data_IF_778609956557
#
_entry.id   IF_778609956557
#
_cell.length_a   1.000
_cell.length_b   1.000
_cell.length_c   1.000
_cell.angle_alpha   90.00
_cell.angle_beta   90.00
_cell.angle_gamma   90.00
#
_symmetry.space_group_name_H-M   'P 1'
#
loop_
_entity.id
_entity.type
_entity.pdbx_description
1 polymer ?
#
# COMPACT_ATOMS: atom_id res chain seq x y z
N UNK A 1 27.80 -28.93 -32.88
CA UNK A 1 27.22 -29.14 -31.59
C UNK A 1 26.51 -27.89 -30.90
N UNK A 2 25.21 -27.47 -31.52
CA UNK A 2 24.69 -26.26 -31.13
C UNK A 2 24.37 -26.28 -29.81
N UNK A 3 24.47 -25.78 -29.00
CA UNK A 3 24.08 -25.34 -27.69
C UNK A 3 22.85 -24.52 -28.12
N UNK A 4 21.60 -24.45 -28.16
CA UNK A 4 20.26 -23.94 -28.14
C UNK A 4 20.19 -23.61 -26.53
N UNK A 5 20.37 -21.90 -26.68
CA UNK A 5 20.14 -21.04 -25.60
C UNK A 5 18.49 -21.03 -24.91
N UNK A 6 18.51 -21.56 -24.01
CA UNK A 6 17.25 -21.59 -23.77
C UNK A 6 16.85 -20.86 -22.89
N UNK A 7 15.68 -20.03 -23.86
CA UNK A 7 15.11 -18.55 -23.38
C UNK A 7 13.99 -18.69 -22.28
N UNK A 8 14.22 -18.78 -20.77
CA UNK A 8 13.33 -18.44 -19.99
C UNK A 8 12.10 -17.59 -20.32
N UNK A 9 10.64 -17.90 -20.17
CA UNK A 9 9.79 -17.13 -20.59
C UNK A 9 9.61 -16.18 -19.75
N UNK A 10 9.72 -14.90 -20.78
CA UNK A 10 9.45 -13.82 -19.58
C UNK A 10 8.14 -13.78 -19.04
N UNK A 11 7.93 -14.09 -17.78
CA UNK A 11 6.61 -14.01 -17.17
C UNK A 11 6.32 -12.72 -17.38
N UNK A 12 5.06 -12.03 -17.63
CA UNK A 12 4.42 -11.02 -18.24
C UNK A 12 3.76 -10.53 -16.94
N UNK A 13 4.48 -9.55 -15.99
CA UNK A 13 3.40 -9.02 -15.17
C UNK A 13 2.10 -8.51 -15.58
N UNK A 14 1.29 -9.26 -15.06
CA UNK A 14 -0.41 -8.82 -15.14
C UNK A 14 -0.59 -7.49 -13.98
N UNK A 15 -1.22 -6.60 -14.19
CA UNK A 15 -1.32 -6.18 -12.98
C UNK A 15 -3.23 -6.12 -13.48
N UNK A 16 -4.09 -6.28 -12.42
CA UNK A 16 -5.64 -6.41 -12.32
C UNK A 16 -5.82 -4.68 -12.07
N UNK A 17 -6.93 -4.19 -12.79
CA UNK A 17 -7.58 -3.04 -12.24
C UNK A 17 -8.75 -3.22 -12.18
N UNK A 18 -9.36 -2.73 -10.84
CA UNK A 18 -11.19 -2.19 -11.32
C UNK A 18 -11.32 -1.40 -12.57
N UNK A 19 -12.63 -1.60 -12.92
CA UNK A 19 -12.82 -0.80 -14.35
C UNK A 19 -13.39 0.65 -13.99
N UNK A 20 -13.77 0.62 -12.87
CA UNK A 20 -14.55 1.77 -12.36
C UNK A 20 -13.17 2.91 -11.87
N UNK A 21 -12.16 2.28 -11.24
CA UNK A 21 -11.31 3.25 -11.04
C UNK A 21 -10.71 3.39 -12.97
N UNK A 22 -10.55 2.88 -13.76
CA UNK A 22 -10.11 3.47 -14.77
C UNK A 22 -11.15 3.88 -15.56
N UNK A 23 -12.11 3.92 -15.53
CA UNK A 23 -13.44 5.03 -16.25
C UNK A 23 -13.13 6.30 -15.39
N UNK A 24 -12.88 6.69 -14.32
CA UNK A 24 -12.62 7.60 -13.35
C UNK A 24 -11.82 8.55 -13.81
N UNK A 25 -10.54 7.19 -13.92
CA UNK A 25 -8.94 8.01 -14.90
C UNK A 25 -9.34 8.70 -16.35
N UNK A 26 -10.16 7.54 -16.91
CA UNK A 26 -10.24 8.17 -18.12
C UNK A 26 -11.52 9.66 -18.37
N UNK A 27 -12.23 9.70 -17.64
CA UNK A 27 -12.93 10.97 -17.82
C UNK A 27 -12.44 12.42 -17.29
N UNK A 28 -11.23 11.81 -16.09
CA UNK A 28 -9.86 13.10 -15.70
C UNK A 28 -9.36 13.21 -16.57
N UNK A 29 -8.77 12.49 -17.98
CA UNK A 29 -8.20 13.00 -18.68
C UNK A 29 -9.00 13.77 -19.75
N UNK A 30 -10.40 13.18 -20.77
CA UNK A 30 -11.04 13.84 -21.26
C UNK A 30 -10.85 15.39 -20.54
N UNK A 31 -11.12 15.92 -19.37
CA UNK A 31 -11.82 16.82 -18.46
C UNK A 31 -10.38 17.75 -18.64
N UNK A 32 -9.02 17.03 -18.05
CA UNK A 32 -7.46 17.80 -18.31
C UNK A 32 -7.90 17.80 -19.97
N UNK A 33 -8.04 17.24 -21.08
CA UNK A 33 -8.17 17.70 -22.65
C UNK A 33 -8.62 18.91 -22.84
N UNK A 34 -10.12 19.06 -22.21
CA UNK A 34 -10.64 20.16 -22.47
C UNK A 34 -10.51 21.54 -21.07
N UNK A 35 -9.75 21.19 -20.46
CA UNK A 35 -9.18 21.89 -19.46
C UNK A 35 -7.83 23.13 -20.25
N UNK A 36 -7.04 21.88 -20.90
CA UNK A 36 -5.76 22.99 -21.76
C UNK A 36 -6.23 23.42 -23.15
N UNK A 37 -7.46 22.75 -23.76
CA UNK A 37 -7.83 23.81 -24.77
C UNK A 37 -8.32 24.96 -24.59
N UNK A 38 -9.11 25.22 -23.20
CA UNK A 38 -9.94 26.34 -23.30
C UNK A 38 -8.28 27.15 -22.32
N UNK A 39 -7.43 26.43 -21.84
CA UNK A 39 -6.31 27.63 -21.68
C UNK A 39 -5.58 28.63 -22.73
N UNK A 40 -5.50 27.29 -23.59
CA UNK A 40 -5.01 27.38 -25.24
C UNK A 40 -5.88 28.92 -26.08
N UNK A 41 -7.00 29.00 -25.75
CA UNK A 41 -8.09 29.48 -26.15
C UNK A 41 -7.87 30.80 -25.97
N UNK A 42 -7.92 30.57 -24.69
CA UNK A 42 -7.81 31.96 -24.06
C UNK A 42 -6.65 33.02 -24.01
N UNK A 43 -5.37 32.28 -24.11
CA UNK A 43 -3.78 32.86 -24.29
C UNK A 43 -4.18 33.48 -25.96
N UNK A 44 -4.74 32.95 -26.41
CA UNK A 44 -4.66 33.04 -28.09
C UNK A 44 -5.67 34.63 -28.47
N UNK A 45 -6.74 34.83 -27.53
CA UNK A 45 -7.37 35.54 -27.26
C UNK A 45 -7.03 37.30 -27.15
N UNK A 46 -6.67 38.00 -28.00
CA UNK A 46 -6.10 39.39 -27.34
C UNK A 46 -6.70 40.13 -26.30
N UNK A 47 -7.72 39.66 -26.55
CA UNK A 47 -8.95 40.22 -25.39
C UNK A 47 -9.27 39.74 -24.26
N UNK A 48 -7.93 38.55 -23.12
CA UNK A 48 -7.43 37.75 -22.26
C UNK A 48 -7.18 38.98 -21.38
N UNK A 49 -8.11 39.30 -20.41
CA UNK A 49 -7.59 39.76 -19.22
C UNK A 49 -6.65 38.93 -18.35
N UNK A 50 -5.56 39.25 -17.89
CA UNK A 50 -5.13 38.02 -16.84
C UNK A 50 -5.85 37.46 -15.96
N UNK A 51 -6.88 38.04 -15.12
CA UNK A 51 -7.70 36.94 -13.95
C UNK A 51 -8.53 35.79 -15.21
N UNK A 52 -8.39 36.10 -16.37
CA UNK A 52 -9.34 35.27 -17.18
C UNK A 52 -8.08 33.58 -17.15
N UNK A 53 -7.08 34.15 -17.83
CA UNK A 53 -5.96 33.14 -18.23
C UNK A 53 -5.73 32.50 -17.03
N UNK A 54 -5.30 33.26 -15.65
CA UNK A 54 -5.64 33.15 -14.08
C UNK A 54 -6.48 31.94 -13.61
N UNK A 55 -7.52 32.27 -14.22
CA UNK A 55 -8.60 30.65 -13.44
C UNK A 55 -8.49 29.49 -14.25
N UNK A 56 -8.24 30.13 -15.45
CA UNK A 56 -8.41 29.08 -16.70
C UNK A 56 -6.74 28.08 -15.72
N UNK A 57 -5.89 28.50 -15.41
CA UNK A 57 -4.68 27.49 -14.53
C UNK A 57 -5.09 27.22 -13.58
N UNK A 58 -5.93 27.30 -13.10
CA UNK A 58 -6.16 26.70 -11.56
C UNK A 58 -6.68 25.48 -11.26
N UNK A 59 -7.64 26.08 -13.01
CA UNK A 59 -8.96 25.01 -13.26
C UNK A 59 -7.88 23.48 -13.58
N UNK A 60 -6.72 24.09 -14.57
CA UNK A 60 -6.03 22.91 -15.02
C UNK A 60 -5.01 22.62 -13.56
N UNK A 61 -4.33 22.92 -13.03
CA UNK A 61 -3.91 22.50 -11.72
C UNK A 61 -4.83 21.45 -10.80
N UNK A 62 -6.08 22.09 -10.55
CA UNK A 62 -7.11 21.02 -10.13
C UNK A 62 -7.55 20.02 -10.47
N UNK A 63 -7.42 20.22 -12.16
CA UNK A 63 -7.85 18.86 -13.04
C UNK A 63 -6.29 18.04 -12.69
N UNK A 64 -5.27 18.46 -12.88
CA UNK A 64 -4.18 17.45 -12.78
C UNK A 64 -3.69 16.94 -11.42
N UNK A 65 -4.21 17.92 -10.27
CA UNK A 65 -3.93 16.96 -9.06
C UNK A 65 -4.86 15.86 -8.93
N UNK A 66 -6.21 16.04 -9.42
CA UNK A 66 -7.43 15.04 -9.05
C UNK A 66 -6.70 13.47 -10.48
N UNK A 67 -6.09 14.33 -11.37
CA UNK A 67 -5.88 12.47 -12.09
C UNK A 67 -4.89 12.27 -11.65
N UNK A 68 -3.51 12.70 -10.85
CA UNK A 68 -2.35 12.22 -9.70
C UNK A 68 -2.87 11.30 -9.06
N UNK A 69 -4.05 12.46 -8.16
CA UNK A 69 -4.68 11.23 -7.13
C UNK A 69 -5.60 9.89 -7.64
N UNK A 70 -5.64 10.29 -8.77
CA UNK A 70 -6.73 8.89 -9.26
C UNK A 70 -5.78 7.90 -9.89
N UNK A 71 -4.89 8.28 -10.34
CA UNK A 71 -3.46 7.42 -10.85
C UNK A 71 -3.21 7.08 -9.53
N UNK A 72 -2.28 7.46 -8.65
CA UNK A 72 -2.36 6.63 -7.24
C UNK A 72 -3.14 5.78 -6.84
N UNK A 73 -4.62 6.19 -6.94
CA UNK A 73 -5.96 4.74 -6.44
C UNK A 73 -5.96 3.91 -7.39
N UNK A 74 -5.62 3.67 -8.26
CA UNK A 74 -5.22 2.28 -9.39
C UNK A 74 -4.35 1.89 -9.03
N UNK A 75 -3.23 2.18 -8.44
CA UNK A 75 -1.91 1.46 -7.84
C UNK A 75 -1.99 0.88 -6.53
N UNK A 76 -3.04 1.48 -5.87
CA UNK A 76 -3.32 1.12 -4.60
C UNK A 76 -3.59 -0.69 -4.08
N UNK A 77 -3.37 -1.45 -3.80
CA UNK A 77 -3.52 -2.92 -3.41
C UNK A 77 -3.88 -3.08 -1.90
N UNK A 78 -4.61 -3.79 -1.35
CA UNK A 78 -4.26 -4.50 -0.17
C UNK A 78 -3.64 -4.77 0.52
N UNK A 79 -2.67 -4.61 1.99
CA UNK A 79 -1.66 -5.19 2.32
C UNK A 79 -2.15 -6.58 2.77
N UNK A 80 -3.24 -7.53 2.46
CA UNK A 80 -3.06 -8.59 2.40
C UNK A 80 -2.57 -9.89 2.02
N UNK A 81 -2.10 -9.35 0.85
CA UNK A 81 -1.11 -9.84 -0.35
C UNK A 81 0.26 -9.97 0.76
N UNK A 82 0.94 -9.15 1.80
CA UNK A 82 2.10 -9.40 2.56
C UNK A 82 1.42 -10.06 3.43
N UNK A 83 0.71 -9.75 4.28
CA UNK A 83 0.41 -10.20 5.48
C UNK A 83 0.13 -11.62 6.53
N UNK A 84 -1.03 -11.90 4.85
CA UNK A 84 -1.19 -13.36 4.99
C UNK A 84 -0.35 -14.50 5.52
N UNK A 85 0.91 -14.32 5.28
CA UNK A 85 2.03 -15.31 5.35
C UNK A 85 2.56 -15.35 6.72
N UNK A 86 2.25 -14.38 7.59
CA UNK A 86 2.99 -14.02 8.91
C UNK A 86 2.26 -15.03 9.89
N UNK A 87 1.05 -15.40 9.84
CA UNK A 87 0.27 -16.48 10.89
C UNK A 87 1.15 -17.94 10.67
N UNK A 88 1.34 -18.24 9.34
CA UNK A 88 2.11 -19.21 9.39
C UNK A 88 3.95 -18.93 10.06
N UNK A 89 4.33 -18.33 9.85
CA UNK A 89 6.12 -17.48 10.36
C UNK A 89 5.79 -17.65 11.72
N UNK A 90 4.59 -17.12 12.19
CA UNK A 90 4.48 -17.14 14.03
C UNK A 90 4.39 -18.62 14.57
N UNK A 91 3.41 -19.29 13.69
CA UNK A 91 3.22 -20.37 13.83
C UNK A 91 4.53 -21.25 14.18
N UNK A 92 5.59 -21.23 13.26
CA UNK A 92 6.87 -21.72 12.75
C UNK A 92 7.81 -21.09 14.08
N UNK A 93 8.10 -19.39 14.25
CA UNK A 93 8.53 -19.23 15.42
C UNK A 93 8.02 -19.75 16.56
N UNK A 94 7.49 -20.20 17.26
CA UNK A 94 6.40 -20.28 18.38
C UNK A 94 6.94 -21.86 18.59
N UNK A 95 7.11 -22.60 17.42
CA UNK A 95 7.67 -24.22 17.92
C UNK A 95 9.52 -24.45 18.06
N UNK A 96 9.48 -23.10 17.48
CA UNK A 96 11.25 -23.10 17.04
C UNK A 96 11.98 -22.33 17.89
N UNK A 97 11.26 -21.50 19.13
CA UNK A 97 11.46 -20.51 20.27
C UNK A 97 10.58 -21.39 21.78
N UNK A 98 9.94 -22.33 21.98
CA UNK A 98 9.19 -23.17 22.72
C UNK A 98 8.19 -22.15 23.50
N UNK A 99 7.66 -21.18 22.36
CA UNK A 99 7.29 -20.33 23.32
C UNK A 99 5.30 -19.71 22.57
N UNK A 100 4.55 -20.15 23.30
CA UNK A 100 3.22 -20.04 23.12
C UNK A 100 2.49 -18.78 22.63
N UNK A 101 2.60 -18.67 21.49
CA UNK A 101 1.87 -17.06 21.17
C UNK A 101 1.31 -17.23 19.78
N UNK A 102 0.38 -16.26 19.99
CA UNK A 102 -0.91 -16.01 18.85
C UNK A 102 -0.88 -14.48 18.04
N UNK A 103 -0.87 -14.39 17.09
CA UNK A 103 -0.96 -13.24 16.10
C UNK A 103 -2.32 -12.77 16.03
N UNK A 104 -2.64 -11.45 16.13
CA UNK A 104 -4.10 -10.95 15.98
C UNK A 104 -3.80 -10.07 15.13
N UNK A 105 -4.80 -10.07 13.55
CA UNK A 105 -4.31 -9.11 12.41
C UNK A 105 -5.72 -8.01 12.33
N UNK A 106 -5.27 -7.09 12.49
CA UNK A 106 -6.64 -5.78 11.47
C UNK A 106 -6.41 -4.75 10.74
N UNK A 107 -7.41 -4.67 10.01
CA UNK A 107 -6.83 -4.07 8.83
C UNK A 107 -6.39 -4.32 7.47
N UNK A 108 -6.53 -5.64 7.25
CA UNK A 108 -6.26 -6.31 5.95
C UNK A 108 -6.61 -5.65 4.73
N UNK A 109 -7.77 -4.94 4.63
CA UNK A 109 -8.18 -4.56 3.61
C UNK A 109 -7.43 -3.02 3.34
N UNK A 110 -6.90 -2.32 4.16
CA UNK A 110 -5.97 -1.17 4.16
C UNK A 110 -4.98 -1.10 2.93
N UNK A 111 -5.30 -0.24 1.84
CA UNK A 111 -4.82 -0.01 0.49
C UNK A 111 -3.36 0.74 0.87
N UNK A 112 -2.65 0.52 0.34
CA UNK A 112 -1.16 1.11 0.21
C UNK A 112 -0.52 1.26 -1.30
N UNK A 113 -0.11 1.74 -1.89
CA UNK A 113 0.71 2.06 -2.88
C UNK A 113 1.89 1.14 -3.33
N UNK A 114 1.19 -0.05 -4.63
CA UNK A 114 1.83 -1.69 -4.53
C UNK A 114 3.71 -1.31 -4.74
N UNK A 115 4.54 -0.32 -5.04
CA UNK A 115 5.72 -0.14 -4.71
C UNK A 115 5.73 -0.99 -2.82
N UNK A 116 5.08 0.16 -2.48
CA UNK A 116 5.05 -0.03 -0.46
C UNK A 116 4.92 -1.54 0.02
N UNK A 117 3.74 -1.80 -0.42
CA UNK A 117 3.31 -3.38 -0.36
C UNK A 117 4.44 -4.28 -0.76
N UNK A 118 4.85 -3.84 -2.22
CA UNK A 118 6.41 -5.16 -2.05
C UNK A 118 7.57 -4.28 -1.68
N UNK A 119 7.67 -3.38 -0.89
CA UNK A 119 8.96 -3.65 -0.07
C UNK A 119 8.95 -3.74 1.99
N UNK A 120 7.57 -3.55 2.15
CA UNK A 120 6.87 -3.47 3.45
C UNK A 120 6.99 -4.79 4.25
N UNK A 121 7.13 -5.88 4.03
CA UNK A 121 7.14 -7.23 3.65
C UNK A 121 8.50 -7.69 4.38
N UNK A 122 9.74 -7.10 4.51
CA UNK A 122 10.61 -7.80 5.39
C UNK A 122 10.78 -7.24 6.23
N UNK A 123 10.51 -5.96 6.49
CA UNK A 123 10.43 -4.92 7.66
C UNK A 123 9.43 -5.46 9.10
N UNK A 124 8.64 -5.94 8.60
CA UNK A 124 6.71 -6.11 9.11
C UNK A 124 7.95 -7.53 9.71
N UNK A 125 8.30 -8.46 8.64
CA UNK A 125 8.58 -9.67 9.50
C UNK A 125 9.59 -10.01 10.31
N UNK A 126 10.09 -8.74 10.04
CA UNK A 126 11.38 -8.53 11.35
C UNK A 126 11.48 -8.16 12.46
N UNK A 127 9.98 -7.12 12.71
CA UNK A 127 9.37 -6.77 13.86
C UNK A 127 8.34 -7.51 14.27
N UNK A 128 8.00 -8.36 13.54
CA UNK A 128 6.83 -9.75 14.10
C UNK A 128 7.89 -10.38 14.98
N UNK A 129 9.47 -10.99 14.11
CA UNK A 129 10.39 -11.95 14.53
C UNK A 129 10.95 -11.15 15.77
N UNK A 130 11.27 -9.74 16.02
CA UNK A 130 11.45 -8.85 17.42
C UNK A 130 10.74 -9.16 18.13
N UNK A 131 9.31 -9.51 17.88
CA UNK A 131 8.37 -9.73 19.12
C UNK A 131 8.15 -10.62 20.53
N UNK A 132 8.21 -11.98 18.66
CA UNK A 132 8.32 -13.52 19.45
C UNK A 132 9.79 -13.76 20.02
N UNK A 133 10.62 -13.08 19.42
CA UNK A 133 12.09 -13.69 20.59
C UNK A 133 12.19 -12.81 21.30
N UNK A 134 12.12 -11.12 21.47
CA UNK A 134 12.83 -10.14 22.64
C UNK A 134 11.44 -9.86 23.22
N UNK A 135 10.12 -9.55 22.66
CA UNK A 135 8.96 -9.16 23.36
C UNK A 135 8.30 -10.19 24.43
N UNK A 136 8.23 -11.35 23.71
CA UNK A 136 7.20 -12.37 25.14
C UNK A 136 8.26 -12.59 25.43
N UNK A 137 7.82 -13.04 26.71
CA UNK A 137 8.70 -13.32 27.82
C UNK A 137 8.47 -15.37 27.62
N UNK A 138 9.23 -16.39 28.53
CA UNK A 138 9.57 -17.32 28.47
C UNK A 138 8.16 -18.24 29.14
N UNK A 139 7.85 -18.79 28.64
CA UNK A 139 6.04 -19.54 29.49
C UNK A 139 6.47 -19.39 31.43
N UNK A 140 7.71 -19.73 31.48
CA UNK A 140 8.03 -19.73 32.43
C UNK A 140 8.14 -18.48 33.60
N UNK A 141 8.65 -17.49 32.90
CA UNK A 141 8.43 -15.87 33.30
C UNK A 141 7.38 -15.24 33.30
N UNK A 142 6.43 -15.60 32.53
CA UNK A 142 4.95 -15.29 32.23
C UNK A 142 4.75 -16.05 33.70
N UNK A 143 4.66 -17.17 33.47
CA UNK A 143 3.80 -17.86 35.22
C UNK A 143 3.91 -17.08 36.05
N UNK A 144 5.80 -16.81 36.45
CA UNK A 144 6.11 -15.90 37.42
C UNK A 144 5.62 -14.15 38.07
N UNK A 145 4.94 -14.08 36.61
CA UNK A 145 4.69 -12.36 36.89
C UNK A 145 2.69 -12.51 36.77
N UNK A 146 2.57 -14.08 36.61
CA UNK A 146 0.94 -13.91 36.89
C UNK A 146 0.20 -13.64 35.32
N UNK A 147 1.04 -13.38 33.97
CA UNK A 147 0.19 -13.55 33.01
C UNK A 147 0.20 -14.30 32.35
N UNK A 148 -0.67 -14.72 31.22
CA UNK A 148 -1.20 -15.48 30.47
C UNK A 148 -0.27 -16.64 29.75
N UNK A 149 -0.53 -17.65 29.60
CA UNK A 149 1.05 -18.59 28.85
C UNK A 149 0.93 -18.36 27.51
N UNK A 150 0.18 -17.72 26.72
CA UNK A 150 -0.14 -17.60 25.75
C UNK A 150 0.38 -16.05 25.49
N UNK A 151 1.70 -15.88 24.62
CA UNK A 151 1.60 -14.52 24.40
C UNK A 151 1.00 -13.76 23.39
N UNK A 152 0.32 -12.47 23.21
CA UNK A 152 -0.18 -12.39 22.05
C UNK A 152 0.79 -11.25 21.33
N UNK A 153 0.66 -11.26 19.99
CA UNK A 153 1.09 -10.21 19.29
C UNK A 153 -0.03 -9.48 18.62
N UNK A 154 0.15 -8.21 17.90
CA UNK A 154 -0.98 -7.50 17.43
C UNK A 154 -0.75 -7.21 16.19
N UNK A 155 -0.66 -7.01 15.28
CA UNK A 155 -0.40 -6.30 13.74
C UNK A 155 -1.94 -5.48 13.51
N UNK A 156 -1.92 -4.10 13.59
CA UNK A 156 -2.91 -3.12 13.03
C UNK A 156 -2.42 -2.78 12.14
N UNK A 157 -3.70 -2.47 11.21
CA UNK A 157 -3.10 -1.77 9.98
C UNK A 157 -4.05 -0.55 9.89
N UNK A 158 -4.18 0.95 9.92
CA UNK A 158 -5.28 1.29 9.49
C UNK A 158 -4.56 2.60 8.57
N UNK A 159 -6.04 4.28 8.24
CA UNK A 159 -5.78 5.12 7.58
C UNK A 159 -5.76 6.08 9.00
N UNK A 160 -4.86 7.12 9.05
CA UNK A 160 -4.47 8.15 9.52
C UNK A 160 -4.65 9.69 8.91
N UNK A 161 -5.64 9.93 8.61
CA UNK A 161 -5.84 10.99 7.63
C UNK A 161 -5.23 10.74 6.15
N UNK A 162 -4.07 11.33 5.62
CA UNK A 162 -3.54 10.97 4.50
C UNK A 162 -2.26 10.10 4.35
N UNK A 163 -2.01 9.31 5.95
CA UNK A 163 -1.16 8.37 6.49
C UNK A 163 -1.81 7.02 6.14
N UNK A 164 -0.70 6.25 5.98
CA UNK A 164 -1.29 4.54 6.53
C UNK A 164 -0.53 4.08 8.04
N UNK A 165 -1.25 3.61 9.33
CA UNK A 165 -0.27 3.28 9.72
C UNK A 165 -0.55 2.14 10.14
N UNK A 166 0.77 1.60 10.03
CA UNK A 166 0.76 -0.32 10.29
C UNK A 166 1.55 -0.01 11.70
N UNK A 167 1.17 -0.96 12.48
CA UNK A 167 1.27 -1.07 14.41
C UNK A 167 1.83 -2.39 14.76
N UNK A 168 2.58 -2.62 15.21
CA UNK A 168 3.14 -4.01 15.81
C UNK A 168 3.27 -4.14 17.41
N UNK A 169 2.11 -4.39 18.02
CA UNK A 169 2.25 -4.26 19.29
C UNK A 169 2.71 -6.46 20.11
N UNK A 170 3.19 -6.31 20.76
CA UNK A 170 3.23 -7.09 22.27
C UNK A 170 3.06 -7.53 23.46
#
# INVERSE_FOLDING_TARGET
PDKKASSKPVVGRTVRVDIEKLDVLMNLVSELIIAKNSLLSAAVSEQSNANGVMSHIEYLESVTTNLHESVMKVRMVPIESVINKFPRMIRDLSKKLDKKMELYMTGEQTELDRTVVDEIGDPLMHLLRNSADHGLESAEVRAQRGKPAVGSIFLDAYQDGNNVVIEVRD
#
